data_IF_943867119404
#
_entry.id   IF_943867119404
#
_cell.length_a   1.000
_cell.length_b   1.000
_cell.length_c   1.000
_cell.angle_alpha   90.00
_cell.angle_beta   90.00
_cell.angle_gamma   90.00
#
_symmetry.space_group_name_H-M   'P 1'
#
loop_
_entity.id
_entity.type
_entity.pdbx_description
1 polymer ?
#
# COMPACT_ATOMS: atom_id res chain seq x y z
N UNK A 1 -5.05 13.95 -29.73
CA UNK A 1 -5.79 13.08 -28.83
C UNK A 1 -4.73 12.59 -27.77
N UNK A 2 -5.51 12.57 -26.57
CA UNK A 2 -4.38 12.23 -25.12
C UNK A 2 -3.94 10.69 -25.08
N UNK A 3 -3.42 10.19 -25.20
CA UNK A 3 -3.40 8.76 -24.75
C UNK A 3 -3.14 8.51 -23.37
N UNK A 4 -3.07 8.93 -22.79
CA UNK A 4 -3.33 8.78 -20.71
C UNK A 4 -4.22 8.18 -20.46
N UNK A 5 -5.41 8.44 -21.02
CA UNK A 5 -7.08 7.33 -20.28
C UNK A 5 -6.76 5.85 -20.92
N UNK A 6 -6.12 5.57 -22.36
CA UNK A 6 -6.42 4.21 -22.86
C UNK A 6 -4.90 3.71 -21.86
N UNK A 7 -4.08 4.05 -21.84
CA UNK A 7 -2.93 3.46 -20.73
C UNK A 7 -3.33 3.38 -19.42
N UNK A 8 -4.30 4.25 -18.76
CA UNK A 8 -4.50 3.95 -17.54
C UNK A 8 -5.89 2.48 -17.47
N UNK A 9 -6.56 2.65 -18.61
CA UNK A 9 -7.27 1.51 -18.22
C UNK A 9 -7.02 0.32 -19.22
N UNK A 10 -5.82 -0.02 -19.70
CA UNK A 10 -5.41 -0.72 -20.39
C UNK A 10 -4.53 -1.35 -18.61
N UNK A 11 -3.66 -0.26 -17.82
CA UNK A 11 -3.03 -1.29 -16.56
C UNK A 11 -4.31 -1.55 -15.89
N UNK A 12 -5.24 -0.87 -15.58
CA UNK A 12 -6.81 -1.43 -14.32
C UNK A 12 -6.79 -3.02 -15.09
N UNK A 13 -6.55 -3.15 -16.32
CA UNK A 13 -7.14 -4.74 -17.25
C UNK A 13 -5.98 -5.84 -16.72
N UNK A 14 -4.87 -4.89 -17.03
CA UNK A 14 -3.46 -5.80 -16.17
C UNK A 14 -3.40 -6.54 -14.82
N UNK A 15 -4.10 -5.54 -14.03
CA UNK A 15 -4.56 -5.14 -12.52
C UNK A 15 -5.20 -6.83 -12.14
N UNK A 16 -6.43 -6.90 -12.93
CA UNK A 16 -7.89 -7.70 -12.76
C UNK A 16 -6.86 -9.19 -13.66
N UNK A 17 -6.28 -9.23 -14.67
CA UNK A 17 -5.34 -10.13 -14.75
C UNK A 17 -4.44 -10.69 -14.29
N UNK A 18 -3.85 -9.84 -14.00
CA UNK A 18 -2.25 -10.19 -12.68
C UNK A 18 -1.61 -10.98 -13.99
N UNK A 19 -1.59 -10.19 -15.12
CA UNK A 19 -0.35 -10.52 -15.85
C UNK A 19 0.62 -9.68 -16.14
N UNK A 20 1.78 -10.22 -15.45
CA UNK A 20 3.02 -9.16 -15.51
C UNK A 20 3.61 -8.83 -17.25
N UNK A 21 3.45 -10.01 -18.03
CA UNK A 21 4.13 -10.01 -19.36
C UNK A 21 3.21 -8.15 -19.80
N UNK A 22 2.32 -8.38 -20.14
CA UNK A 22 1.15 -7.27 -20.46
C UNK A 22 1.98 -5.85 -19.57
N UNK A 23 2.05 -5.88 -18.57
CA UNK A 23 2.45 -5.05 -17.84
C UNK A 23 3.87 -4.46 -17.94
N UNK A 24 4.79 -5.40 -18.03
CA UNK A 24 5.88 -4.84 -18.41
C UNK A 24 6.25 -4.25 -19.98
N UNK A 25 5.17 -4.60 -21.39
CA UNK A 25 4.90 -4.54 -22.73
C UNK A 25 4.92 -2.94 -21.99
N UNK A 26 3.35 -2.23 -21.83
CA UNK A 26 2.99 -1.67 -21.52
C UNK A 26 4.21 -0.04 -20.50
N UNK A 27 4.82 -0.81 -19.49
CA UNK A 27 6.04 0.11 -19.31
C UNK A 27 7.26 0.26 -20.18
N UNK A 28 7.06 -0.25 -21.00
CA UNK A 28 7.93 -0.23 -22.12
C UNK A 28 7.44 0.50 -23.39
N UNK A 29 6.27 0.71 -23.40
CA UNK A 29 5.66 1.83 -24.41
C UNK A 29 5.18 2.84 -23.76
N UNK A 30 5.07 2.67 -22.05
CA UNK A 30 5.23 4.20 -21.99
C UNK A 30 6.70 5.32 -22.09
N UNK A 31 8.06 4.88 -21.46
CA UNK A 31 9.10 4.68 -21.90
C UNK A 31 9.36 5.45 -23.18
N UNK A 32 8.70 4.67 -24.25
CA UNK A 32 9.04 4.60 -25.68
C UNK A 32 8.39 5.97 -25.93
N UNK A 33 7.39 6.23 -25.52
CA UNK A 33 6.42 7.36 -25.60
C UNK A 33 6.79 8.55 -24.66
N UNK A 34 7.82 8.74 -24.04
CA UNK A 34 8.17 9.40 -23.02
C UNK A 34 7.28 9.90 -21.79
N UNK A 35 5.91 9.12 -21.62
CA UNK A 35 5.14 9.07 -20.50
C UNK A 35 5.30 8.35 -18.95
N UNK A 36 6.33 7.90 -19.39
CA UNK A 36 7.25 7.81 -17.60
C UNK A 36 7.21 8.56 -16.68
N UNK A 37 7.42 9.45 -16.60
CA UNK A 37 7.10 10.91 -15.98
C UNK A 37 5.91 11.69 -15.79
N UNK A 38 4.44 10.67 -16.59
CA UNK A 38 3.29 11.05 -16.24
C UNK A 38 3.17 11.09 -14.52
N UNK A 39 2.74 11.69 -14.02
CA UNK A 39 2.34 11.56 -12.59
C UNK A 39 1.04 10.53 -12.22
N UNK A 40 -0.32 10.48 -13.19
CA UNK A 40 -1.22 9.86 -13.36
C UNK A 40 -1.15 8.59 -13.47
N UNK A 41 0.15 8.35 -15.10
CA UNK A 41 0.41 6.94 -14.92
C UNK A 41 1.29 6.10 -14.22
N UNK A 42 2.16 6.92 -13.61
CA UNK A 42 2.88 6.48 -12.58
C UNK A 42 1.95 5.82 -11.34
N UNK A 43 0.88 6.60 -10.52
CA UNK A 43 0.09 6.50 -9.76
C UNK A 43 -0.73 5.10 -9.53
N UNK A 44 -1.29 4.93 -11.35
CA UNK A 44 -1.77 3.76 -11.94
C UNK A 44 -0.67 2.57 -11.85
N UNK A 45 0.29 2.67 -12.32
CA UNK A 45 1.41 1.80 -12.61
C UNK A 45 1.90 1.30 -11.50
N UNK A 46 2.32 1.95 -10.48
CA UNK A 46 2.74 1.06 -9.39
C UNK A 46 1.56 0.20 -8.38
N UNK A 47 0.49 0.13 -8.32
CA UNK A 47 -0.62 -0.43 -8.02
C UNK A 47 -0.35 -2.34 -8.75
N UNK A 48 -0.69 -1.73 -10.61
CA UNK A 48 -0.25 -2.79 -11.05
C UNK A 48 0.53 -3.56 -10.80
N UNK A 49 2.29 -3.00 -10.87
CA UNK A 49 2.94 -4.00 -10.94
C UNK A 49 3.44 -4.32 -9.43
N UNK A 50 2.85 -3.97 -8.38
CA UNK A 50 2.80 -4.76 -7.16
C UNK A 50 1.83 -5.59 -7.43
N UNK A 51 0.67 -5.73 -7.84
CA UNK A 51 -0.51 -6.85 -7.59
C UNK A 51 0.32 -8.15 -9.08
N UNK A 52 0.91 -7.64 -9.86
CA UNK A 52 1.60 -8.25 -10.47
C UNK A 52 2.91 -9.25 -10.46
N UNK A 53 3.56 -8.97 -8.63
CA UNK A 53 4.73 -9.39 -7.79
C UNK A 53 5.82 -8.88 -8.11
N UNK A 54 6.12 -7.49 -8.92
CA UNK A 54 7.00 -6.70 -9.02
C UNK A 54 7.39 -5.99 -8.26
N UNK A 55 7.39 -6.11 -7.27
CA UNK A 55 7.97 -5.09 -6.15
C UNK A 55 9.31 -4.16 -6.54
N UNK A 56 10.37 -4.26 -7.53
CA UNK A 56 11.56 -3.95 -7.61
C UNK A 56 11.16 -2.50 -8.70
N UNK A 57 10.33 -3.16 -9.59
CA UNK A 57 10.27 -2.37 -11.16
C UNK A 57 8.52 -1.33 -9.92
N UNK A 58 8.03 -1.40 -9.12
CA UNK A 58 6.99 -0.99 -9.08
C UNK A 58 7.53 0.15 -7.49
N UNK A 59 8.94 0.02 -7.01
CA UNK A 59 9.70 0.75 -6.67
C UNK A 59 10.24 1.76 -7.38
N UNK A 60 10.79 1.39 -8.65
CA UNK A 60 11.44 2.66 -9.72
C UNK A 60 10.56 3.29 -10.09
N UNK A 61 9.57 3.29 -10.23
CA UNK A 61 8.30 4.22 -11.53
C UNK A 61 7.81 4.83 -9.73
N UNK A 62 8.11 4.23 -8.36
CA UNK A 62 7.50 4.88 -7.61
C UNK A 62 8.50 6.37 -7.06
N UNK A 63 9.33 5.87 -7.40
CA UNK A 63 10.61 6.99 -7.22
C UNK A 63 10.67 8.14 -8.16
N UNK A 64 10.22 7.93 -9.33
CA UNK A 64 10.35 8.57 -10.34
C UNK A 64 8.98 9.97 -10.16
N UNK A 65 7.84 9.37 -9.55
CA UNK A 65 6.61 9.92 -9.32
C UNK A 65 6.95 11.66 -8.51
N UNK A 66 6.59 12.34 -8.95
CA UNK A 66 6.70 13.98 -8.51
C UNK A 66 5.49 14.32 -7.11
N UNK A 67 4.55 13.60 -7.75
CA UNK A 67 2.83 13.83 -6.45
C UNK A 67 2.71 12.64 -6.63
N UNK A 68 2.98 11.78 -5.31
CA UNK A 68 2.41 10.56 -5.26
C UNK A 68 1.72 10.48 -4.52
N UNK A 69 0.18 9.50 -4.93
CA UNK A 69 -1.26 9.75 -4.17
C UNK A 69 -0.99 8.72 -3.42
N UNK A 70 -2.17 8.51 -2.54
CA UNK A 70 -2.41 7.45 -1.44
C UNK A 70 -2.03 6.33 -1.66
N UNK A 71 -2.92 6.30 -3.03
CA UNK A 71 -2.78 4.28 -3.96
C UNK A 71 -1.53 4.17 -3.90
N UNK A 72 -0.84 4.94 -4.68
CA UNK A 72 0.73 4.43 -4.99
C UNK A 72 1.12 4.26 -3.56
N UNK A 73 1.18 5.05 -2.70
CA UNK A 73 1.83 4.79 -1.02
C UNK A 73 1.20 3.55 -0.46
N UNK A 74 -0.15 3.61 -0.55
CA UNK A 74 -0.50 2.46 -0.05
C UNK A 74 -0.08 0.96 -0.60
N UNK A 75 -0.01 0.60 -1.77
CA UNK A 75 0.39 -0.19 -2.86
C UNK A 75 1.39 -0.97 -2.50
N UNK A 76 2.78 0.15 -2.54
CA UNK A 76 4.06 -0.06 -2.44
C UNK A 76 4.18 -0.69 -0.63
N UNK A 77 3.68 -0.18 -0.03
CA UNK A 77 3.63 -0.16 1.62
C UNK A 77 3.01 -2.02 1.61
N UNK A 78 2.11 -2.54 0.71
CA UNK A 78 1.52 -3.66 0.72
C UNK A 78 2.67 -4.82 0.43
N UNK A 79 2.97 -4.41 -1.03
CA UNK A 79 4.07 -4.86 -1.44
C UNK A 79 4.90 -5.26 -0.57
N UNK A 80 5.79 -4.62 -0.31
CA UNK A 80 7.04 -4.64 1.19
C UNK A 80 6.25 -5.37 2.01
N UNK A 81 5.59 -5.83 2.75
CA UNK A 81 4.76 -6.28 4.04
C UNK A 81 4.19 -7.43 3.45
N UNK A 82 4.40 -8.14 2.05
CA UNK A 82 3.85 -9.48 1.45
C UNK A 82 5.17 -9.70 0.78
N UNK A 83 6.12 -9.53 0.68
CA UNK A 83 7.37 -9.98 0.59
C UNK A 83 8.05 -10.09 1.89
N UNK A 84 7.47 -9.58 2.99
CA UNK A 84 8.18 -9.97 4.46
C UNK A 84 8.95 -8.89 4.41
N UNK A 85 9.30 -8.13 4.15
CA UNK A 85 10.21 -6.74 4.17
C UNK A 85 9.01 -5.48 5.07
N UNK A 86 8.29 -5.66 6.60
CA UNK A 86 7.90 -4.88 6.90
C UNK A 86 7.91 -4.14 8.00
N UNK A 87 9.73 -4.05 8.11
CA UNK A 87 10.69 -2.74 8.12
C UNK A 87 10.57 -1.71 6.99
N UNK A 88 11.11 -2.17 5.67
CA UNK A 88 10.79 -1.21 5.11
C UNK A 88 9.32 -0.46 4.53
N UNK A 89 7.90 -1.31 4.91
CA UNK A 89 7.05 -0.77 4.86
C UNK A 89 6.64 0.42 6.19
N UNK A 90 7.23 0.01 7.20
CA UNK A 90 7.33 1.05 8.34
C UNK A 90 7.73 2.25 8.07
N UNK A 91 8.92 2.22 7.29
CA UNK A 91 10.10 3.26 6.70
C UNK A 91 9.13 3.84 5.55
N UNK A 92 8.26 3.32 4.78
CA UNK A 92 7.56 3.79 3.65
C UNK A 92 6.29 4.70 4.27
N UNK A 93 6.03 4.55 5.70
CA UNK A 93 4.59 5.16 6.11
C UNK A 93 5.15 6.60 6.79
N UNK A 94 6.69 6.25 7.94
CA UNK A 94 7.12 7.72 7.75
C UNK A 94 7.09 8.51 6.83
N UNK A 95 7.82 7.90 5.64
CA UNK A 95 8.01 9.25 4.57
C UNK A 95 6.28 9.78 3.91
N UNK A 96 5.08 8.49 3.73
CA UNK A 96 4.52 9.35 3.50
C UNK A 96 3.42 10.24 4.35
N UNK A 97 3.95 10.03 5.69
CA UNK A 97 2.99 11.34 6.20
C UNK A 97 3.86 12.63 6.62
N UNK A 98 5.36 12.54 6.30
CA UNK A 98 6.30 13.55 6.10
C UNK A 98 5.61 14.74 4.53
N UNK A 99 5.58 12.97 3.67
CA UNK A 99 4.98 14.13 2.00
C UNK A 99 3.64 14.46 2.37
N UNK A 100 2.89 14.81 3.62
CA UNK A 100 1.86 15.06 3.75
C UNK A 100 0.38 14.38 3.10
N UNK A 101 0.72 13.06 2.59
CA UNK A 101 -0.04 12.15 2.34
C UNK A 101 -0.95 11.48 3.22
N UNK A 102 -1.93 11.63 3.44
CA UNK A 102 -2.94 11.01 4.61
C UNK A 102 -3.38 9.45 4.09
N UNK A 103 -2.61 8.78 5.43
CA UNK A 103 -3.16 7.34 5.42
C UNK A 103 -4.50 6.90 4.98
N UNK A 104 -5.18 5.78 4.66
CA UNK A 104 -5.59 5.60 4.48
C UNK A 104 -6.57 3.84 5.34
N UNK A 105 -7.70 3.60 5.62
CA UNK A 105 -7.99 2.09 5.95
C UNK A 105 -6.91 1.14 5.59
N UNK A 106 -6.53 0.85 4.31
CA UNK A 106 -5.85 -0.26 3.62
C UNK A 106 -4.67 0.01 4.23
N UNK A 107 -4.09 1.35 3.93
CA UNK A 107 -3.02 1.65 4.69
C UNK A 107 -2.50 1.37 6.28
N UNK A 108 -3.36 1.22 7.35
CA UNK A 108 -3.34 0.73 8.21
C UNK A 108 -3.36 -0.43 8.61
N UNK A 109 -4.55 -1.28 7.44
CA UNK A 109 -4.61 -2.59 8.04
C UNK A 109 -3.60 -2.96 7.56
N UNK A 110 -2.81 -3.06 6.00
CA UNK A 110 -1.19 -3.30 6.25
C UNK A 110 -0.27 -3.02 6.98
N UNK A 111 -0.37 -2.25 7.69
CA UNK A 111 1.18 -1.90 8.76
C UNK A 111 0.88 -2.43 10.06
N UNK A 112 -0.44 -2.64 10.43
CA UNK A 112 -1.04 -3.53 11.76
C UNK A 112 -0.48 -4.93 11.00
N UNK A 113 -0.99 -5.63 10.18
CA UNK A 113 -0.28 -7.24 9.72
C UNK A 113 1.50 -6.78 9.78
N UNK A 114 1.70 -5.70 9.22
CA UNK A 114 3.39 -5.79 8.97
C UNK A 114 3.85 -5.71 10.76
N UNK A 115 3.38 -5.00 11.58
CA UNK A 115 3.96 -5.26 13.14
C UNK A 115 3.17 -6.51 13.53
N UNK A 116 2.28 -6.77 13.47
CA UNK A 116 1.71 -8.41 13.51
C UNK A 116 3.10 -9.40 13.24
N UNK A 117 3.71 -9.59 11.82
CA UNK A 117 4.93 -10.22 11.67
C UNK A 117 5.86 -10.08 11.89
N UNK A 118 6.45 -8.72 12.09
CA UNK A 118 7.78 -8.13 12.90
C UNK A 118 7.54 -8.65 14.86
N UNK A 119 6.11 -8.88 14.92
CA UNK A 119 6.38 -8.87 16.68
C UNK A 119 6.42 -7.53 17.03
N UNK A 120 6.62 -6.80 16.32
CA UNK A 120 6.78 -5.08 16.96
C UNK A 120 5.60 -4.79 17.27
N UNK A 121 4.98 -4.63 18.57
CA UNK A 121 3.90 -3.90 19.56
C UNK A 121 3.99 -2.24 19.59
N UNK A 122 5.40 -1.76 19.30
CA UNK A 122 5.63 -0.30 19.74
C UNK A 122 5.62 0.05 18.79
N UNK A 123 5.42 0.07 17.44
CA UNK A 123 4.93 0.42 15.93
C UNK A 123 3.36 -0.10 16.06
N UNK A 124 2.75 -1.23 16.04
CA UNK A 124 1.90 -1.80 16.46
C UNK A 124 0.54 -0.59 17.50
N UNK A 125 1.08 -0.49 18.52
CA UNK A 125 -0.18 0.36 19.48
C UNK A 125 0.54 1.94 19.13
N UNK A 126 1.61 2.56 18.52
CA UNK A 126 1.12 3.80 17.80
C UNK A 126 0.40 3.89 16.15
N UNK A 127 0.61 2.77 15.73
CA UNK A 127 -0.66 2.51 14.67
C UNK A 127 -1.95 2.84 14.81
N UNK A 128 -2.47 2.18 16.06
CA UNK A 128 -3.41 1.78 16.86
C UNK A 128 -3.75 3.32 17.24
N UNK A 129 -2.86 4.03 17.86
CA UNK A 129 -3.95 5.57 17.87
C UNK A 129 -3.78 6.28 17.21
N UNK A 130 -2.92 5.95 16.29
CA UNK A 130 -3.69 6.88 15.08
C UNK A 130 -4.42 6.40 13.98
N UNK A 131 -5.19 5.01 14.22
CA UNK A 131 -6.10 4.54 13.92
C UNK A 131 -7.47 5.19 14.44
N UNK A 132 -7.32 5.28 15.75
CA UNK A 132 -8.47 5.76 16.70
C UNK A 132 -8.81 7.24 16.55
N UNK A 133 -8.00 8.15 16.33
CA UNK A 133 -7.77 9.48 16.24
C UNK A 133 -8.29 10.08 14.76
N UNK A 134 -7.98 9.13 13.55
CA UNK A 134 -8.36 9.08 12.73
C UNK A 134 -9.87 8.38 12.33
N UNK A 135 -10.53 7.89 13.26
CA UNK A 135 -11.95 7.20 13.39
C UNK A 135 -11.85 5.82 12.13
N UNK A 136 -11.12 4.85 12.14
CA UNK A 136 -10.21 4.08 11.64
C UNK A 136 -10.61 2.82 12.63
N UNK A 137 -11.30 3.15 13.71
CA UNK A 137 -11.24 1.54 14.74
C UNK A 137 -12.74 0.80 13.94
N UNK A 138 -13.56 1.10 13.53
CA UNK A 138 -14.86 0.57 12.98
C UNK A 138 -14.62 0.09 11.83
N UNK A 139 -13.55 0.13 11.26
CA UNK A 139 -13.21 -0.45 9.69
C UNK A 139 -12.84 -1.58 9.62
N UNK A 140 -14.03 -2.70 9.16
CA UNK A 140 -13.61 -4.33 9.19
C UNK A 140 -12.42 -4.69 8.61
N UNK A 141 -11.64 -3.91 7.69
CA UNK A 141 -9.74 -4.53 7.78
C UNK A 141 -9.43 -4.06 8.32
N UNK A 142 -9.21 -2.84 9.54
CA UNK A 142 -8.20 -2.31 10.33
C UNK A 142 -8.75 -2.88 12.10
N UNK A 143 -9.89 -3.46 12.13
CA UNK A 143 -10.58 -3.86 13.17
C UNK A 143 -9.94 -5.40 13.18
N UNK A 144 -10.14 -6.11 11.74
CA UNK A 144 -9.98 -7.64 12.27
C UNK A 144 -8.09 -7.54 12.01
N UNK A 145 -7.12 -6.84 11.68
CA UNK A 145 -5.83 -6.20 11.67
C UNK A 145 -5.42 -6.11 13.17
N UNK A 146 -5.96 -5.32 13.94
CA UNK A 146 -5.80 -4.80 15.05
C UNK A 146 -6.16 -6.24 15.81
N UNK A 147 -7.63 -6.78 16.31
CA UNK A 147 -7.96 -8.25 16.76
C UNK A 147 -6.47 -9.31 16.60
N UNK A 148 -5.84 -9.47 15.42
CA UNK A 148 -5.03 -10.15 15.10
C UNK A 148 -3.68 -10.18 15.55
N UNK A 149 -3.53 -8.60 15.70
CA UNK A 149 -1.95 -8.44 16.20
C UNK A 149 -2.17 -8.54 18.03
N UNK A 150 -3.32 -8.63 18.40
CA UNK A 150 -3.45 -8.35 20.16
C UNK A 150 -3.58 -10.13 20.19
N UNK A 151 -4.58 -10.45 19.70
CA UNK A 151 -4.81 -12.17 19.58
C UNK A 151 -3.46 -13.04 19.43
N UNK A 152 -2.75 -12.30 18.78
CA UNK A 152 -1.11 -12.79 18.47
C UNK A 152 -0.06 -12.81 20.09
N UNK A 153 -0.46 -11.54 20.83
CA UNK A 153 0.28 -11.20 21.96
C UNK A 153 -0.31 -11.69 22.85
N UNK A 154 -1.19 -12.90 22.87
CA UNK A 154 -2.23 -13.08 23.86
C UNK A 154 -2.88 -12.37 24.69
N UNK A 155 -3.31 -11.22 24.28
CA UNK A 155 -4.34 -9.80 24.95
C UNK A 155 -5.58 -9.88 24.42
N UNK A 156 -6.44 -10.84 24.65
CA UNK A 156 -7.52 -11.11 24.81
C UNK A 156 -8.27 -10.30 25.37
N UNK A 157 -8.44 -9.93 26.48
CA UNK A 157 -9.31 -8.89 26.72
C UNK A 157 -9.27 -7.72 25.67
N UNK A 158 -8.32 -7.34 25.38
CA UNK A 158 -8.28 -5.64 24.04
C UNK A 158 -8.37 -6.51 23.08
N UNK A 159 -8.31 -7.53 22.24
CA UNK A 159 -8.89 -8.00 21.25
C UNK A 159 -10.42 -8.30 21.22
N UNK A 160 -11.41 -8.39 22.42
CA UNK A 160 -12.05 -8.57 22.74
C UNK A 160 -13.55 -7.41 22.68
N UNK A 161 -12.31 -6.33 22.88
CA UNK A 161 -13.01 -4.93 23.57
C UNK A 161 -13.25 -4.24 21.84
N UNK A 162 -12.16 -4.87 20.95
CA UNK A 162 -12.22 -4.01 19.51
C UNK A 162 -13.32 -4.82 18.59
N UNK A 163 -13.85 -6.47 18.82
CA UNK A 163 -14.85 -7.16 18.29
C UNK A 163 -15.94 -7.05 19.13
N UNK A 164 -16.26 -5.90 20.16
CA UNK A 164 -17.56 -5.89 20.68
C UNK A 164 -17.81 -4.46 20.06
N UNK A 165 -16.73 -3.46 19.04
CA UNK A 165 -17.56 -2.79 18.78
C UNK A 165 -17.73 -2.62 17.20
#
# INVERSE_FOLDING_TARGET
>A
MNPVPKFIDALKTCIKNKDLSSAKDIHDLLFKYGLENNEDIGNHLVPMLIECGSIFDAREVFDRIFRRNVHSWTYLIVGYIRNGESSHALHLYSKMCADYVQPNNHTFAALLKGCSSLKDMQHGEAIHLEVVKKGFEQDLFVSGALIDIYVKRGWFPEACVIFEK
#
